data_IF_053694139358
#
_entry.id   IF_053694139358
#
_cell.length_a   1.000
_cell.length_b   1.000
_cell.length_c   1.000
_cell.angle_alpha   90.00
_cell.angle_beta   90.00
_cell.angle_gamma   90.00
#
_symmetry.space_group_name_H-M   'P 1'
#
loop_
_entity.id
_entity.type
_entity.pdbx_description
1 polymer ?
#
# COMPACT_ATOMS: atom_id res chain seq x y z
N UNK A 1 -21.02 29.83 -3.54
CA UNK A 1 -21.05 29.16 -4.31
C UNK A 1 -19.59 29.38 -5.00
N UNK A 2 -18.65 28.56 -4.31
CA UNK A 2 -17.30 28.03 -4.34
C UNK A 2 -17.13 27.32 -5.74
N UNK A 3 -16.93 27.92 -6.82
CA UNK A 3 -16.23 27.40 -8.08
C UNK A 3 -15.64 26.06 -7.83
N UNK A 4 -15.48 25.15 -7.94
CA UNK A 4 -14.99 23.56 -8.18
C UNK A 4 -13.84 23.96 -9.12
N UNK A 5 -12.67 24.03 -9.11
CA UNK A 5 -12.19 24.27 -10.26
C UNK A 5 -11.77 23.11 -11.32
N UNK A 6 -12.52 23.84 -12.60
CA UNK A 6 -12.39 22.44 -13.73
C UNK A 6 -10.95 22.78 -14.04
N UNK A 7 -10.47 20.89 -13.54
CA UNK A 7 -9.39 20.92 -14.45
C UNK A 7 -9.35 20.35 -15.66
N UNK A 8 -9.08 21.45 -16.83
CA UNK A 8 -8.86 20.73 -18.07
C UNK A 8 -8.41 20.16 -17.79
N UNK A 9 -8.95 18.86 -18.31
CA UNK A 9 -7.83 17.39 -18.87
C UNK A 9 -6.99 17.53 -19.83
N UNK A 10 -6.67 18.17 -20.27
CA UNK A 10 -5.60 18.04 -21.17
C UNK A 10 -5.04 16.96 -21.87
N UNK A 11 -4.87 15.84 -22.21
CA UNK A 11 -4.91 14.46 -21.85
C UNK A 11 -3.28 14.21 -21.53
N UNK A 12 -3.28 13.21 -20.73
CA UNK A 12 -2.36 12.39 -20.28
C UNK A 12 -1.67 11.37 -20.92
N UNK A 13 -0.23 10.93 -21.02
CA UNK A 13 -0.29 10.11 -22.26
C UNK A 13 -0.41 8.39 -21.88
N UNK A 14 -0.79 7.87 -23.14
CA UNK A 14 -1.38 6.30 -22.70
C UNK A 14 0.16 5.44 -23.14
N UNK A 15 0.09 4.66 -22.01
CA UNK A 15 1.51 4.06 -21.84
C UNK A 15 0.85 2.58 -22.90
N UNK A 16 1.86 2.32 -24.09
CA UNK A 16 1.85 1.45 -25.23
C UNK A 16 2.82 0.61 -24.88
N UNK A 17 2.62 -0.44 -24.30
CA UNK A 17 3.64 -1.56 -24.49
C UNK A 17 3.72 -2.40 -25.71
N UNK A 18 4.92 -2.60 -25.97
CA UNK A 18 5.08 -3.68 -27.91
C UNK A 18 6.16 -4.66 -26.97
N UNK A 19 5.53 -5.29 -26.69
CA UNK A 19 5.92 -7.04 -26.98
C UNK A 19 6.72 -6.80 -25.00
N UNK A 20 6.23 -6.36 -24.50
CA UNK A 20 6.11 -7.07 -23.09
C UNK A 20 4.59 -7.90 -22.55
N UNK A 21 4.50 -8.90 -21.56
CA UNK A 21 4.62 -8.99 -21.51
C UNK A 21 3.27 -8.54 -20.32
N UNK A 22 1.62 -8.67 -20.91
CA UNK A 22 0.87 -7.43 -20.08
C UNK A 22 1.11 -7.44 -18.41
N UNK A 23 1.15 -5.81 -18.41
CA UNK A 23 1.04 -5.63 -16.48
C UNK A 23 0.42 -6.32 -15.94
N UNK A 24 0.64 -7.21 -15.28
CA UNK A 24 -0.26 -7.83 -14.13
C UNK A 24 -0.99 -7.51 -13.63
N UNK A 25 -2.15 -7.38 -14.15
CA UNK A 25 -3.59 -6.69 -13.82
C UNK A 25 -4.11 -7.11 -12.42
N UNK A 26 -3.11 -8.23 -11.50
CA UNK A 26 -3.98 -9.16 -10.71
C UNK A 26 -3.04 -8.42 -9.41
N UNK A 27 -2.08 -7.65 -9.96
CA UNK A 27 -1.70 -6.88 -8.58
C UNK A 27 -1.75 -5.27 -8.37
N UNK A 28 -2.74 -4.97 -9.01
CA UNK A 28 -2.87 -3.62 -8.77
C UNK A 28 -3.70 -3.43 -7.89
N UNK A 29 -3.30 -2.36 -6.74
CA UNK A 29 -4.34 -2.41 -5.35
C UNK A 29 -4.66 -0.31 -5.33
N UNK A 30 -5.66 0.04 -5.28
CA UNK A 30 -5.79 1.06 -4.04
C UNK A 30 -5.83 1.15 -2.99
N UNK A 31 -5.30 1.91 -2.05
CA UNK A 31 -5.03 1.98 -0.92
C UNK A 31 -5.31 3.67 -0.47
N UNK A 32 -5.89 3.90 0.76
CA UNK A 32 -6.28 5.11 1.53
C UNK A 32 -4.86 5.33 2.14
N UNK A 33 -4.57 6.78 2.38
CA UNK A 33 -3.88 7.10 3.72
C UNK A 33 -4.38 8.16 4.45
N UNK A 34 -3.95 9.00 5.84
CA UNK A 34 -4.20 9.78 6.01
C UNK A 34 -3.14 10.54 6.74
N UNK A 35 -3.14 11.86 6.89
CA UNK A 35 -2.57 12.41 8.11
C UNK A 35 -0.84 12.47 7.77
N UNK A 36 -0.45 12.64 6.08
CA UNK A 36 0.81 12.88 5.52
C UNK A 36 0.35 13.33 4.29
N UNK A 37 1.32 14.81 3.86
CA UNK A 37 1.29 15.20 2.52
C UNK A 37 1.89 14.09 1.40
N UNK A 38 1.23 13.28 0.87
CA UNK A 38 1.74 12.60 -0.49
C UNK A 38 2.16 13.33 -1.49
N UNK A 39 3.27 13.79 -2.07
CA UNK A 39 3.42 13.82 -3.91
C UNK A 39 3.06 12.57 -4.66
N UNK A 40 3.03 13.41 -6.14
CA UNK A 40 3.41 12.29 -6.97
C UNK A 40 5.39 11.34 -7.51
N UNK A 41 5.94 12.45 -6.22
CA UNK A 41 7.45 11.68 -6.09
C UNK A 41 7.70 11.19 -4.68
N UNK A 42 6.52 11.05 -3.80
CA UNK A 42 6.98 10.31 -2.58
C UNK A 42 6.95 8.86 -2.93
N UNK A 43 8.10 8.69 -2.26
CA UNK A 43 9.14 7.31 -2.18
C UNK A 43 7.61 6.43 -2.01
N UNK A 44 8.36 4.66 -2.25
CA UNK A 44 6.91 3.66 -1.57
C UNK A 44 7.32 3.17 -0.58
N UNK A 45 7.95 3.89 0.22
CA UNK A 45 8.03 3.74 1.84
C UNK A 45 7.26 5.24 2.47
N UNK A 46 7.46 5.95 2.13
CA UNK A 46 5.78 6.79 2.16
C UNK A 46 5.00 6.62 2.55
N UNK A 47 4.75 5.95 0.88
CA UNK A 47 3.24 5.64 0.81
C UNK A 47 3.02 4.59 1.79
N UNK A 48 3.14 3.67 1.71
CA UNK A 48 3.05 2.48 2.69
C UNK A 48 2.98 2.57 4.53
N UNK A 49 4.26 3.79 4.64
CA UNK A 49 4.24 4.32 5.98
C UNK A 49 2.77 5.12 6.13
N UNK A 50 2.21 5.77 5.35
CA UNK A 50 1.25 6.82 5.74
C UNK A 50 -0.36 5.45 5.36
N UNK A 51 -0.54 4.54 4.74
CA UNK A 51 -1.53 3.75 4.24
C UNK A 51 -2.29 3.56 5.96
N UNK A 52 -3.41 3.79 5.58
CA UNK A 52 -4.32 3.07 6.67
C UNK A 52 -3.92 1.80 7.85
N UNK A 53 -4.26 1.91 8.70
CA UNK A 53 -4.17 0.22 9.56
C UNK A 53 -5.38 -0.61 9.00
N UNK A 54 -5.17 -1.70 8.82
CA UNK A 54 -6.07 -2.84 9.05
C UNK A 54 -6.88 -3.03 9.64
N UNK A 55 -7.61 -2.20 10.05
CA UNK A 55 -8.74 -1.83 10.97
C UNK A 55 -10.15 -1.18 10.51
N UNK A 56 -11.14 -1.33 11.13
CA UNK A 56 -12.28 -0.53 10.99
C UNK A 56 -13.10 -1.07 9.64
N UNK A 57 -12.42 -2.33 9.15
CA UNK A 57 -13.37 -3.17 7.44
C UNK A 57 -11.82 -2.93 6.64
N UNK A 58 -11.28 -1.18 7.02
CA UNK A 58 -10.20 -1.00 5.75
C UNK A 58 -9.36 -2.55 5.74
N UNK A 59 -9.30 -2.62 4.12
CA UNK A 59 -8.84 -3.22 3.09
C UNK A 59 -8.22 -2.52 1.57
N UNK A 60 -7.35 -2.79 1.29
CA UNK A 60 -6.61 -2.46 -0.16
C UNK A 60 -7.98 -3.38 -1.01
N UNK A 61 -8.20 -2.15 -1.92
CA UNK A 61 -8.65 -2.71 -2.72
C UNK A 61 -8.50 -2.87 -4.40
N UNK A 62 -8.97 -4.15 -4.97
CA UNK A 62 -8.15 -4.57 -6.46
C UNK A 62 -8.56 -3.74 -6.84
N UNK A 63 -7.50 -2.92 -8.04
CA UNK A 63 -7.72 -2.44 -9.02
C UNK A 63 -8.02 -2.79 -10.48
N UNK A 64 -8.93 -2.94 -10.53
CA UNK A 64 -9.43 -3.59 -12.17
C UNK A 64 -10.10 -3.15 -13.03
N UNK A 65 -9.69 -2.38 -14.27
CA UNK A 65 -9.86 -1.89 -14.93
C UNK A 65 -11.10 -2.16 -16.10
N UNK A 66 -11.80 -2.05 -16.23
CA UNK A 66 -12.88 -2.48 -16.92
C UNK A 66 -12.22 -2.48 -18.31
N UNK A 67 -12.26 -3.07 -19.56
CA UNK A 67 -12.22 -2.46 -21.18
C UNK A 67 -12.45 -1.43 -21.52
N UNK A 68 -11.63 -0.82 -22.03
CA UNK A 68 -11.84 0.32 -22.70
C UNK A 68 -12.70 0.37 -24.39
N UNK A 69 -13.68 1.05 -24.18
CA UNK A 69 -14.79 0.70 -25.49
C UNK A 69 -14.25 2.28 -26.45
N UNK A 70 -14.63 2.19 -27.84
CA UNK A 70 -14.15 2.49 -28.84
C UNK A 70 -15.73 3.27 -29.15
N UNK A 71 -15.75 4.69 -28.87
CA UNK A 71 -17.09 5.70 -29.24
C UNK A 71 -16.96 6.16 -30.94
N UNK A 72 -17.34 5.51 -31.43
CA UNK A 72 -17.25 5.41 -33.19
C UNK A 72 -17.72 6.53 -33.44
N UNK A 73 -19.17 7.22 -32.95
CA UNK A 73 -19.96 8.56 -33.35
C UNK A 73 -19.17 9.61 -32.81
N UNK A 74 -18.13 9.58 -31.66
CA UNK A 74 -17.17 10.81 -31.52
C UNK A 74 -16.03 10.57 -31.94
N UNK A 75 -15.40 9.41 -32.27
CA UNK A 75 -14.21 8.76 -33.23
C UNK A 75 -13.22 9.11 -31.30
N UNK A 76 -13.66 8.62 -30.44
CA UNK A 76 -12.73 8.93 -29.08
C UNK A 76 -12.80 7.73 -28.06
N UNK A 77 -11.80 6.85 -27.70
CA UNK A 77 -11.52 6.16 -26.99
C UNK A 77 -12.28 6.53 -25.95
N UNK A 78 -13.38 5.76 -25.18
CA UNK A 78 -13.80 5.80 -23.75
C UNK A 78 -13.13 5.43 -23.18
N UNK A 79 -12.17 5.75 -21.72
CA UNK A 79 -11.69 5.38 -20.66
C UNK A 79 -12.85 4.69 -19.91
N UNK A 80 -13.17 3.82 -19.39
CA UNK A 80 -14.51 3.41 -18.17
C UNK A 80 -13.46 3.39 -17.03
N UNK A 81 -14.04 4.12 -16.62
CA UNK A 81 -14.07 4.75 -14.83
C UNK A 81 -13.61 3.39 -13.87
N UNK A 82 -13.39 3.20 -13.16
CA UNK A 82 -13.32 2.36 -11.89
C UNK A 82 -13.33 2.44 -10.74
N UNK A 83 -14.39 1.20 -10.27
CA UNK A 83 -14.57 1.50 -8.92
C UNK A 83 -14.03 0.80 -8.01
N UNK A 84 -13.24 1.98 -6.92
CA UNK A 84 -13.17 1.53 -5.70
C UNK A 84 -13.84 1.48 -4.51
N UNK A 85 -14.24 0.38 -4.28
CA UNK A 85 -15.21 0.41 -2.75
C UNK A 85 -14.77 0.35 -1.68
N UNK A 86 -14.96 1.29 -0.24
CA UNK A 86 -14.32 1.01 1.07
C UNK A 86 -15.37 1.04 2.00
N UNK A 87 -15.54 -0.12 2.25
CA UNK A 87 -16.60 -0.50 3.58
C UNK A 87 -15.98 -0.44 5.05
N UNK A 88 -16.68 0.41 5.29
CA UNK A 88 -16.15 1.28 6.95
C UNK A 88 -16.68 -0.19 7.80
N UNK A 89 -16.21 -1.10 8.75
CA UNK A 89 -17.01 -1.83 9.72
C UNK A 89 -16.43 -1.67 10.86
N UNK A 90 -17.04 -1.25 11.90
CA UNK A 90 -15.95 -1.51 13.27
C UNK A 90 -15.54 -0.49 13.70
N UNK A 91 -15.82 0.62 12.74
CA UNK A 91 -15.58 1.95 13.46
C UNK A 91 -15.22 2.90 11.74
N UNK A 92 -15.16 3.95 12.16
CA UNK A 92 -15.15 4.99 10.82
C UNK A 92 -13.75 4.49 10.18
N UNK A 93 -13.66 5.27 8.47
CA UNK A 93 -12.38 5.20 8.12
C UNK A 93 -12.17 6.48 7.80
N UNK A 94 -10.88 7.39 7.86
CA UNK A 94 -10.79 8.67 7.92
C UNK A 94 -9.16 8.57 6.58
N UNK A 95 -9.47 9.37 5.23
CA UNK A 95 -8.58 9.50 4.96
C UNK A 95 -8.69 10.90 4.54
N UNK A 96 -6.71 11.16 3.10
CA UNK A 96 -7.06 12.19 2.83
C UNK A 96 -6.36 11.73 1.13
N UNK A 97 -6.09 10.97 1.28
CA UNK A 97 -5.37 10.42 -0.27
C UNK A 97 -5.58 8.98 -0.38
N UNK A 98 -6.40 8.62 -1.91
CA UNK A 98 -5.95 7.69 -2.23
C UNK A 98 -5.41 7.43 -3.20
N UNK A 99 -4.74 6.11 -3.42
CA UNK A 99 -3.28 5.64 -4.02
C UNK A 99 -3.72 4.66 -5.15
N UNK A 100 -2.96 4.33 -6.26
CA UNK A 100 -3.06 3.29 -6.75
C UNK A 100 -1.48 3.06 -7.03
N UNK A 101 -1.23 1.71 -6.31
CA UNK A 101 0.57 0.91 -6.77
C UNK A 101 0.04 -0.62 -7.52
N UNK A 102 0.95 -0.28 -7.67
CA UNK A 102 1.09 -2.03 -9.05
C UNK A 102 2.28 -2.75 -8.22
N UNK A 103 2.23 -3.94 -8.60
CA UNK A 103 3.04 -5.20 -8.38
C UNK A 103 2.44 -5.16 -6.77
N UNK A 104 2.34 -5.12 -6.14
CA UNK A 104 1.54 -5.20 -4.64
C UNK A 104 0.90 -6.40 -4.02
N UNK A 105 0.59 -6.50 -3.07
CA UNK A 105 -0.21 -7.80 -2.74
C UNK A 105 -1.44 -7.06 -1.53
N UNK A 106 -2.83 -7.65 -1.59
CA UNK A 106 -3.97 -7.71 -1.07
C UNK A 106 -2.95 -8.25 0.74
N UNK A 107 -2.54 -8.75 0.96
CA UNK A 107 -2.19 -8.73 2.36
C UNK A 107 -1.19 -8.46 2.75
N UNK A 108 -0.82 -7.20 2.43
CA UNK A 108 0.00 -6.13 2.74
C UNK A 108 -0.52 -5.34 4.08
N UNK A 109 0.20 -4.95 5.15
CA UNK A 109 -0.31 -4.53 6.23
C UNK A 109 -0.97 -5.26 7.45
N UNK A 110 -0.04 -6.23 7.59
CA UNK A 110 -0.51 -7.35 8.55
C UNK A 110 -0.14 -7.19 10.26
N UNK A 111 -1.01 -7.28 11.53
CA UNK A 111 -0.50 -6.96 12.39
C UNK A 111 0.06 -7.94 13.22
N UNK A 112 1.87 -7.80 14.07
CA UNK A 112 2.44 -8.61 14.60
C UNK A 112 2.17 -9.04 15.94
N UNK A 113 1.37 -10.22 15.91
CA UNK A 113 0.82 -10.62 17.16
C UNK A 113 2.41 -10.69 18.39
N UNK A 114 3.64 -11.19 18.03
CA UNK A 114 4.40 -11.63 18.72
C UNK A 114 5.78 -10.79 18.53
N UNK A 115 6.92 -10.27 19.29
CA UNK A 115 8.39 -10.22 18.49
C UNK A 115 8.85 -10.96 19.61
N UNK A 116 9.11 -11.84 18.90
CA UNK A 116 10.37 -12.71 19.70
C UNK A 116 11.91 -13.04 19.14
N UNK A 117 12.13 -11.69 20.50
CA UNK A 117 13.99 -11.86 20.27
C UNK A 117 14.60 -13.31 20.46
N UNK A 118 14.04 -14.09 20.85
CA UNK A 118 14.79 -14.99 21.19
C UNK A 118 15.49 -16.01 20.32
N UNK A 119 13.98 -16.07 18.70
CA UNK A 119 14.88 -16.68 17.37
C UNK A 119 14.56 -15.19 16.35
N UNK A 120 14.63 -14.25 16.82
CA UNK A 120 14.57 -13.17 15.68
C UNK A 120 13.64 -13.19 14.54
N UNK A 121 12.34 -13.04 15.72
CA UNK A 121 11.17 -13.11 14.30
C UNK A 121 10.27 -12.69 14.83
N UNK A 122 9.43 -11.93 13.66
CA UNK A 122 7.94 -11.55 14.21
C UNK A 122 6.81 -12.12 13.62
N UNK A 123 5.73 -12.69 14.56
CA UNK A 123 5.20 -14.13 14.82
C UNK A 123 3.57 -13.08 14.21
N UNK A 124 2.85 -14.19 13.54
CA UNK A 124 1.34 -13.38 13.15
C UNK A 124 0.68 -15.04 13.46
N UNK A 125 -1.02 -14.74 13.76
CA UNK A 125 -1.52 -15.50 14.37
C UNK A 125 -2.54 -15.96 12.67
N UNK A 126 -2.19 -15.67 11.68
CA UNK A 126 -2.32 -16.04 9.97
C UNK A 126 -1.26 -15.82 9.27
N UNK A 127 -1.40 -16.51 8.06
CA UNK A 127 -0.36 -16.33 6.96
C UNK A 127 -0.19 -15.00 6.06
N UNK A 128 1.35 -14.08 7.02
CA UNK A 128 1.29 -12.57 6.23
C UNK A 128 1.00 -12.66 4.80
N UNK A 129 1.51 -13.90 4.08
CA UNK A 129 1.66 -13.78 2.67
C UNK A 129 2.82 -12.77 2.36
N UNK A 130 4.27 -13.24 2.88
CA UNK A 130 5.37 -12.98 2.96
C UNK A 130 6.08 -13.80 2.53
N UNK A 131 7.17 -13.35 1.83
CA UNK A 131 8.31 -14.50 0.96
C UNK A 131 9.68 -13.89 1.26
N UNK A 132 10.44 -14.84 0.96
CA UNK A 132 11.89 -14.39 0.99
C UNK A 132 12.44 -13.41 -0.15
N UNK A 133 13.24 -12.39 -0.04
CA UNK A 133 13.10 -11.31 -0.85
C UNK A 133 12.09 -10.17 -1.09
N UNK A 134 10.92 -10.19 -0.47
CA UNK A 134 9.72 -9.51 -0.20
C UNK A 134 10.58 -8.06 0.57
N UNK A 135 10.01 -7.06 -0.10
CA UNK A 135 10.37 -5.68 0.89
C UNK A 135 9.76 -5.23 1.49
N UNK A 136 9.80 -4.66 2.66
CA UNK A 136 8.92 -4.50 4.09
C UNK A 136 9.04 -3.06 4.70
N UNK A 137 8.47 -2.83 5.34
CA UNK A 137 8.27 -1.38 6.08
C UNK A 137 7.09 -2.09 7.63
N UNK A 138 8.52 -1.65 9.08
CA UNK A 138 7.69 -1.66 9.70
C UNK A 138 7.32 -0.25 10.72
N UNK A 139 5.88 -0.58 11.12
CA UNK A 139 5.50 0.73 12.04
C UNK A 139 4.90 0.65 13.74
N UNK A 140 4.73 1.31 14.39
CA UNK A 140 4.38 1.17 15.57
C UNK A 140 3.01 1.61 15.26
N UNK A 141 1.64 1.14 15.78
CA UNK A 141 0.47 1.14 15.88
C UNK A 141 0.33 2.31 17.25
N UNK A 142 -0.69 3.02 17.71
CA UNK A 142 -1.04 3.17 19.00
C UNK A 142 -0.69 2.11 20.05
N UNK A 143 0.13 2.83 21.03
CA UNK A 143 0.35 1.95 22.22
C UNK A 143 1.95 0.96 21.95
N UNK A 144 1.99 0.85 20.72
CA UNK A 144 3.39 -0.12 20.18
C UNK A 144 4.77 0.68 20.25
N UNK A 145 5.72 -0.09 20.11
CA UNK A 145 6.98 0.55 19.68
C UNK A 145 7.74 -0.68 18.89
N UNK A 146 8.58 -0.08 17.66
CA UNK A 146 9.16 -0.83 17.13
C UNK A 146 10.44 -1.06 17.24
N UNK A 147 10.98 -2.18 17.31
CA UNK A 147 12.53 -2.72 17.64
C UNK A 147 13.56 -1.97 16.77
N UNK A 148 14.39 -0.69 17.81
CA UNK A 148 15.18 0.21 17.34
C UNK A 148 15.94 -0.60 15.74
N UNK A 149 16.33 -1.46 15.49
CA UNK A 149 17.53 -2.55 14.83
C UNK A 149 16.56 -2.44 13.31
N UNK A 150 15.11 -2.20 14.02
CA UNK A 150 14.34 -2.16 12.25
C UNK A 150 14.10 -1.03 12.09
N UNK A 151 14.53 0.24 12.50
CA UNK A 151 14.61 1.44 12.07
C UNK A 151 16.20 2.26 11.98
N UNK A 152 15.53 3.46 10.71
CA UNK A 152 17.05 4.13 10.60
C UNK A 152 16.74 5.60 11.46
N UNK A 153 17.60 5.33 13.09
CA UNK A 153 17.55 6.50 13.41
C UNK A 153 16.02 7.23 13.96
N UNK A 154 15.40 6.34 14.28
CA UNK A 154 14.22 6.40 14.93
C UNK A 154 12.94 6.10 13.70
N UNK A 155 13.24 6.02 12.40
CA UNK A 155 12.48 6.42 11.23
C UNK A 155 12.24 5.02 10.79
N UNK A 156 11.03 5.03 10.17
CA UNK A 156 10.93 3.58 9.65
C UNK A 156 12.12 3.35 8.41
N UNK A 157 12.52 2.51 7.57
CA UNK A 157 13.22 1.77 6.80
C UNK A 157 12.32 1.10 5.80
N UNK A 158 13.31 0.47 4.68
CA UNK A 158 13.10 -0.27 4.23
C UNK A 158 13.88 -1.98 4.64
N UNK A 159 13.51 -2.98 4.44
CA UNK A 159 14.08 -4.17 4.86
C UNK A 159 13.39 -5.66 4.08
N UNK A 160 14.14 -6.80 4.52
CA UNK A 160 13.83 -7.25 3.78
C UNK A 160 13.56 -8.87 4.09
N UNK A 161 12.56 -9.29 3.85
CA UNK A 161 11.99 -10.97 4.07
C UNK A 161 13.45 -12.12 3.84
N UNK A 162 13.87 -11.94 4.62
CA UNK A 162 14.87 -13.24 5.08
C UNK A 162 14.92 -14.57 5.04
N UNK A 163 13.27 -14.85 5.79
CA UNK A 163 13.33 -16.51 5.92
C UNK A 163 11.68 -15.95 6.29
N UNK A 164 10.70 -17.35 5.74
CA UNK A 164 9.35 -16.96 6.10
C UNK A 164 8.68 -18.39 6.80
N UNK A 165 7.87 -18.80 7.52
CA UNK A 165 7.37 -20.13 7.72
C UNK A 165 6.15 -20.12 8.51
N UNK A 166 6.08 -21.62 8.90
CA UNK A 166 4.77 -21.64 9.71
C UNK A 166 5.31 -22.53 10.85
N UNK A 167 5.48 -22.35 12.46
CA UNK A 167 5.79 -23.49 13.25
C UNK A 167 4.38 -23.85 14.11
N UNK A 168 3.70 -24.79 14.06
CA UNK A 168 2.86 -24.89 15.45
C UNK A 168 1.69 -23.87 14.80
N UNK A 169 1.21 -23.35 13.75
CA UNK A 169 0.01 -22.48 13.69
C UNK A 169 0.31 -21.44 13.24
N UNK A 170 1.94 -20.92 14.38
CA UNK A 170 2.48 -20.01 14.25
C UNK A 170 3.02 -19.31 13.14
N UNK A 171 2.54 -18.49 12.03
CA UNK A 171 3.35 -17.72 11.02
C UNK A 171 4.27 -17.07 11.66
N UNK A 172 5.62 -16.66 11.28
CA UNK A 172 6.81 -15.90 11.40
C UNK A 172 7.88 -15.42 10.02
N UNK A 173 8.16 -14.26 10.32
CA UNK A 173 8.86 -13.88 9.32
C UNK A 173 10.03 -13.17 10.00
N UNK A 174 11.32 -13.50 9.24
CA UNK A 174 12.67 -12.71 9.61
C UNK A 174 13.49 -11.73 8.41
N UNK A 175 13.77 -11.00 9.49
CA UNK A 175 14.27 -9.49 8.34
C UNK A 175 15.41 -9.26 8.56
N UNK A 176 16.42 -8.67 7.56
CA UNK A 176 17.30 -7.80 7.21
C UNK A 176 17.50 -6.89 6.39
N UNK A 177 18.69 -6.23 6.52
CA UNK A 177 19.25 -5.03 5.88
C UNK A 177 18.87 -4.87 4.38
N UNK A 178 19.53 -5.83 4.01
CA UNK A 178 19.82 -5.83 2.61
C UNK A 178 19.01 -6.97 1.98
N UNK A 179 18.93 -7.52 0.31
CA UNK A 179 18.22 -8.83 0.00
C UNK A 179 19.27 -9.79 0.42
N UNK A 180 18.81 -10.90 1.17
CA UNK A 180 19.59 -12.31 1.35
C UNK A 180 20.51 -12.30 2.40
N UNK A 181 20.23 -10.69 3.14
CA UNK A 181 21.25 -10.81 4.07
C UNK A 181 21.13 -11.62 5.58
N UNK A 182 21.71 -11.06 6.43
CA UNK A 182 21.72 -11.74 7.53
C UNK A 182 20.46 -11.67 8.74
N UNK A 183 19.84 -11.93 9.09
CA UNK A 183 18.63 -11.80 10.06
C UNK A 183 19.13 -11.13 11.08
N UNK A 184 18.63 -9.52 11.50
CA UNK A 184 18.52 -9.08 12.30
C UNK A 184 18.24 -9.09 14.17
N UNK A 185 19.41 -9.56 14.86
CA UNK A 185 18.85 -9.85 15.99
C UNK A 185 17.79 -8.38 16.95
N UNK A 186 16.42 -9.06 17.03
CA UNK A 186 16.35 -7.93 18.06
C UNK A 186 16.50 -7.55 19.23
N UNK A 187 16.27 -6.65 20.08
CA UNK A 187 16.60 -6.07 21.00
C UNK A 187 15.31 -5.70 22.41
N UNK A 188 14.00 -5.74 21.73
CA UNK A 188 13.32 -4.98 22.46
C UNK A 188 12.02 -5.01 21.95
N UNK A 189 10.96 -4.04 21.75
CA UNK A 189 10.03 -3.81 21.07
C UNK A 189 8.77 -4.18 21.91
N UNK A 190 7.28 -3.38 21.50
CA UNK A 190 6.13 -4.36 21.99
C UNK A 190 5.07 -3.67 20.77
N UNK A 191 4.02 -4.80 20.95
CA UNK A 191 3.10 -4.54 19.96
C UNK A 191 1.91 -3.79 20.55
N UNK A 192 1.08 -3.31 19.56
CA UNK A 192 0.75 -2.92 18.36
C UNK A 192 1.91 -2.69 17.46
N UNK A 193 2.07 -3.49 16.57
CA UNK A 193 3.74 -3.44 15.46
C UNK A 193 2.54 -3.85 14.08
N UNK A 194 2.68 -2.92 12.88
CA UNK A 194 2.36 -3.70 11.17
C UNK A 194 4.11 -3.93 10.51
N UNK A 195 3.59 -4.92 10.15
CA UNK A 195 4.87 -5.14 8.58
C UNK A 195 3.69 -4.75 7.40
N UNK A 196 4.13 -4.05 6.77
CA UNK A 196 3.54 -3.13 6.02
C UNK A 196 4.10 -3.95 3.96
N UNK A 197 4.03 -4.57 3.13
CA UNK A 197 4.01 -4.60 2.05
C UNK A 197 4.55 -3.76 1.09
N UNK A 198 6.55 -3.50 0.91
CA UNK A 198 7.27 -2.64 0.48
C UNK A 198 7.15 -2.86 -1.21
N UNK A 199 7.28 -3.91 -1.23
CA UNK A 199 7.34 -4.01 -3.01
C UNK A 199 6.24 -3.07 -3.71
N UNK A 200 6.44 -2.96 -5.17
CA UNK A 200 5.45 -2.35 -6.22
C UNK A 200 5.55 -0.60 -6.56
N UNK A 201 4.84 -0.45 -7.30
CA UNK A 201 5.26 0.77 -7.83
C UNK A 201 3.86 1.84 -8.05
N UNK A 202 4.25 3.11 -7.48
CA UNK A 202 3.47 4.36 -7.08
C UNK A 202 3.03 4.55 -9.02
N UNK A 203 1.51 4.42 -8.76
CA UNK A 203 1.16 4.15 -10.75
C UNK A 203 0.37 5.88 -10.40
N UNK A 204 -0.52 6.33 -9.04
CA UNK A 204 -1.30 7.20 -9.74
C UNK A 204 -1.98 7.80 -7.89
N UNK A 205 -2.08 8.81 -7.71
CA UNK A 205 -2.24 9.79 -6.52
C UNK A 205 -3.81 10.58 -6.72
N UNK A 206 -4.55 10.62 -5.41
CA UNK A 206 -5.68 12.53 -5.80
C UNK A 206 -5.92 12.54 -4.18
N UNK A 207 -5.83 13.15 -4.25
CA UNK A 207 -6.14 14.10 -2.57
C UNK A 207 -7.50 14.55 -2.74
N UNK A 208 -8.22 14.22 -1.61
CA UNK A 208 -9.40 14.74 -1.45
C UNK A 208 -9.58 15.83 -0.27
N UNK A 209 -9.07 15.55 0.37
CA UNK A 209 -8.65 16.23 1.77
C UNK A 209 -9.26 15.77 3.07
N UNK A 210 -9.82 15.70 3.81
CA UNK A 210 -10.09 15.15 5.50
C UNK A 210 -11.15 14.69 4.57
N UNK A 211 -11.27 13.48 4.63
CA UNK A 211 -12.50 12.54 4.16
C UNK A 211 -12.67 11.05 5.34
N UNK A 212 -14.52 11.31 5.14
CA UNK A 212 -14.88 10.34 6.30
C UNK A 212 -16.02 9.50 5.91
N UNK A 213 -15.48 8.00 5.49
CA UNK A 213 -16.59 7.12 5.54
C UNK A 213 -16.63 6.27 7.03
N UNK A 214 -18.45 6.57 7.40
CA UNK A 214 -18.84 6.50 8.43
C UNK A 214 -19.07 4.95 8.55
N UNK A 215 -19.23 4.51 9.49
CA UNK A 215 -18.94 3.42 10.60
C UNK A 215 -20.58 2.55 9.78
N UNK A 216 -20.63 1.52 9.20
CA UNK A 216 -21.41 1.05 8.60
C UNK A 216 -21.91 1.39 7.11
N UNK A 217 -20.96 1.88 6.29
CA UNK A 217 -21.14 2.74 5.38
C UNK A 217 -20.41 2.36 4.05
N UNK A 218 -20.04 2.40 3.04
CA UNK A 218 -19.47 2.40 2.07
C UNK A 218 -19.56 3.35 0.88
N UNK A 219 -17.94 3.70 0.52
CA UNK A 219 -17.76 5.26 -0.30
C UNK A 219 -17.16 4.32 -1.42
N UNK A 220 -17.49 5.09 -2.32
CA UNK A 220 -16.98 4.63 -3.73
C UNK A 220 -16.11 5.31 -4.38
N UNK A 221 -14.72 4.96 -4.94
CA UNK A 221 -13.55 6.03 -5.51
C UNK A 221 -14.27 5.70 -6.77
N UNK A 222 -14.34 6.26 -7.90
CA UNK A 222 -14.66 6.43 -9.44
C UNK A 222 -12.44 6.97 -9.87
N UNK A 223 -12.07 6.25 -10.00
CA UNK A 223 -10.43 6.68 -10.38
C UNK A 223 -10.79 6.48 -11.98
N UNK A 224 -10.44 7.89 -12.31
CA UNK A 224 -10.42 8.29 -13.86
C UNK A 224 -8.92 7.53 -14.25
N UNK A 225 -9.06 6.48 -15.16
CA UNK A 225 -7.95 6.82 -16.02
C UNK A 225 -7.43 7.76 -17.04
N UNK A 226 -6.29 8.46 -16.35
CA UNK A 226 -5.60 9.40 -16.90
C UNK A 226 -4.30 9.33 -16.90
N UNK A 227 -3.48 8.39 -17.55
CA UNK A 227 -2.30 8.27 -16.59
C UNK A 227 -1.10 9.10 -16.99
N UNK A 228 -1.16 9.81 -16.24
CA UNK A 228 0.76 10.46 -15.95
C UNK A 228 0.89 9.73 -14.59
N UNK A 229 2.72 8.68 -15.42
CA UNK A 229 3.08 8.25 -14.21
C UNK A 229 3.39 9.35 -13.63
N UNK A 230 3.54 9.36 -12.22
CA UNK A 230 4.49 9.47 -10.88
C UNK A 230 5.51 8.68 -10.71
N UNK A 231 7.14 8.67 -11.26
CA UNK A 231 8.20 7.91 -10.84
C UNK A 231 8.07 7.71 -9.69
N UNK A 232 8.23 7.28 -8.61
CA UNK A 232 8.32 6.82 -7.46
C UNK A 232 9.40 6.10 -7.30
N UNK A 233 10.73 6.40 -7.26
CA UNK A 233 12.08 5.50 -7.24
C UNK A 233 11.69 4.99 -5.66
N UNK A 234 11.84 3.71 -5.68
CA UNK A 234 11.99 3.08 -4.19
C UNK A 234 13.21 3.14 -3.79
N UNK A 235 14.38 4.01 -4.10
CA UNK A 235 15.22 4.59 -3.83
C UNK A 235 15.78 5.93 -3.60
N UNK A 236 14.57 6.54 -3.74
CA UNK A 236 14.73 8.21 -3.63
C UNK A 236 15.17 8.42 -2.23
N UNK A 237 16.32 8.57 -1.80
CA UNK A 237 16.68 8.68 -0.05
C UNK A 237 16.15 10.35 0.40
#
# INVERSE_FOLDING_TARGET
MTAIPSRDLCGRVAEAYRGATPLDVDNKYVLLTNGTVLTDNSSMLAIVTAELAQANGYQRVAYSPSASSYDSGQSRQELPGTNAAFNASGGALQYDTAIVISSASATANKLVTTINDASDRLEFDSDPGLVDGDKVVITADIGGSVPSELLDSGNPRLLFVVGSGNSGGTWWIQLALTEGGTAIVFSGGSTPIRVRYANGRFDWLNIYGSTTIADGTTDTLQIALNWGSGTADVNAA
#
